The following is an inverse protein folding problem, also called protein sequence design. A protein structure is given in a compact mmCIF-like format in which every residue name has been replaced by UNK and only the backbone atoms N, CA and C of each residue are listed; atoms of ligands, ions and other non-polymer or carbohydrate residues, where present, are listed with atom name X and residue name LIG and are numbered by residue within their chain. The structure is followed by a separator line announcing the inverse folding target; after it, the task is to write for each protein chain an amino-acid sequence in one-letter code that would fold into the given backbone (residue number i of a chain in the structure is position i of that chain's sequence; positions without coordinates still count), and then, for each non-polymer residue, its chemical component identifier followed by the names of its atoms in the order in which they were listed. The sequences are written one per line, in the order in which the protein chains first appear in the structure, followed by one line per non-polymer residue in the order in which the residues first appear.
data_IF_198342916607
#
_entry.id   IF_198342916607
#
_cell.length_a   1.000
_cell.length_b   1.000
_cell.length_c   1.000
_cell.angle_alpha   90.00
_cell.angle_beta   90.00
_cell.angle_gamma   90.00
#
_symmetry.space_group_name_H-M   'P 1'
#
loop_
_entity.id
_entity.type
_entity.pdbx_description
1 polymer ?
#
# COMPACT_ATOMS: atom_id res chain seq x y z
N UNK A 1 -33.29 -42.03 5.13
CA UNK A 1 -33.16 -41.75 3.33
C UNK A 1 -33.63 -40.13 3.54
N UNK A 2 -33.28 -38.85 3.41
CA UNK A 2 -31.59 -38.69 3.76
C UNK A 2 -31.63 -37.43 4.83
N UNK A 3 -30.97 -37.13 5.68
CA UNK A 3 -30.67 -35.56 6.31
C UNK A 3 -29.38 -35.56 5.29
N UNK A 4 -29.79 -34.30 5.23
CA UNK A 4 -28.50 -33.49 4.96
C UNK A 4 -28.83 -31.91 4.64
N UNK A 5 -27.76 -31.52 6.29
CA UNK A 5 -27.74 -30.05 6.70
C UNK A 5 -26.58 -29.80 5.09
N UNK A 6 -26.81 -28.64 4.99
CA UNK A 6 -25.65 -28.01 3.87
C UNK A 6 -25.66 -26.76 4.56
N UNK A 7 -24.49 -27.39 5.55
CA UNK A 7 -23.61 -26.63 6.27
C UNK A 7 -23.28 -25.19 5.34
N UNK A 8 -23.56 -24.32 6.32
CA UNK A 8 -23.22 -22.56 6.41
C UNK A 8 -21.54 -23.05 5.77
N UNK A 9 -21.59 -22.06 4.78
CA UNK A 9 -19.63 -21.71 4.08
C UNK A 9 -20.02 -20.43 3.92
N UNK A 10 -19.85 -18.82 4.75
CA UNK A 10 -19.41 -18.04 4.16
C UNK A 10 -17.87 -17.89 3.64
N UNK A 11 -17.78 -18.10 2.39
CA UNK A 11 -16.24 -18.56 1.76
C UNK A 11 -16.57 -17.98 0.45
N UNK A 12 -16.75 -16.73 -0.08
CA UNK A 12 -15.74 -15.68 -0.44
C UNK A 12 -15.42 -14.60 0.06
N UNK A 13 -14.93 -14.73 1.07
CA UNK A 13 -13.74 -14.06 1.38
C UNK A 13 -12.51 -13.56 0.36
N UNK A 14 -12.84 -12.28 -0.99
CA UNK A 14 -12.07 -11.54 -1.47
C UNK A 14 -10.98 -12.87 -2.17
N UNK A 15 -11.46 -13.22 -3.17
CA UNK A 15 -10.67 -13.37 -4.33
C UNK A 15 -9.94 -12.20 -5.15
N UNK A 16 -9.18 -11.94 -4.38
CA UNK A 16 -8.37 -10.71 -4.94
C UNK A 16 -8.45 -10.49 -6.45
N UNK A 17 -8.68 -9.83 -7.05
CA UNK A 17 -8.86 -9.82 -8.37
C UNK A 17 -7.39 -9.91 -9.14
N UNK A 18 -6.61 -10.75 -10.09
CA UNK A 18 -5.51 -11.00 -10.89
C UNK A 18 -4.81 -9.67 -11.07
N UNK A 19 -5.14 -8.58 -11.28
CA UNK A 19 -4.05 -7.42 -10.93
C UNK A 19 -3.61 -7.16 -9.86
N UNK A 20 -4.53 -7.20 -8.87
CA UNK A 20 -3.66 -7.11 -7.43
C UNK A 20 -2.46 -7.81 -6.98
N UNK A 21 -2.51 -8.85 -7.24
CA UNK A 21 -1.14 -10.13 -7.19
C UNK A 21 -0.07 -9.40 -7.62
N UNK A 22 -0.48 -9.15 -8.62
CA UNK A 22 1.11 -8.28 -9.29
C UNK A 22 1.69 -7.09 -8.50
N UNK A 23 1.10 -6.51 -7.35
CA UNK A 23 1.30 -4.85 -6.71
C UNK A 23 1.21 -5.28 -5.32
N UNK A 24 0.69 -6.71 -4.70
CA UNK A 24 0.86 -7.28 -3.48
C UNK A 24 1.85 -7.25 -2.93
N UNK A 25 2.86 -7.44 -3.44
CA UNK A 25 4.38 -7.19 -2.77
C UNK A 25 4.98 -5.53 -2.75
N UNK A 26 4.19 -5.27 -4.03
CA UNK A 26 4.80 -3.47 -3.81
C UNK A 26 4.00 -2.94 -3.16
N UNK A 27 2.89 -3.44 -2.26
CA UNK A 27 1.68 -2.72 -1.54
C UNK A 27 2.55 -2.80 -0.04
N UNK A 28 2.97 -4.45 -0.09
CA UNK A 28 3.32 -4.75 1.61
C UNK A 28 4.84 -3.59 1.51
N UNK A 29 5.55 -3.50 0.45
CA UNK A 29 6.69 -2.71 0.92
C UNK A 29 6.45 -1.25 1.02
N UNK A 30 5.15 -0.68 0.48
CA UNK A 30 5.12 0.64 0.23
C UNK A 30 5.33 2.07 1.90
N UNK A 31 4.75 0.93 2.95
CA UNK A 31 4.41 1.76 3.82
C UNK A 31 6.34 1.79 4.61
N UNK A 32 7.14 0.75 4.76
CA UNK A 32 8.17 0.85 4.97
C UNK A 32 9.08 1.92 3.75
N UNK A 33 8.75 1.42 3.08
CA UNK A 33 9.38 2.59 1.95
C UNK A 33 9.34 3.87 1.77
N UNK A 34 8.23 4.20 2.20
CA UNK A 34 7.59 6.31 3.00
C UNK A 34 8.23 6.38 4.14
N UNK A 35 8.61 5.41 4.95
CA UNK A 35 9.32 5.77 6.24
C UNK A 35 10.92 5.95 6.06
N UNK A 36 11.33 4.96 5.50
CA UNK A 36 12.90 5.44 5.06
C UNK A 36 12.94 6.75 3.99
N UNK A 37 12.46 7.01 2.73
CA UNK A 37 12.21 8.13 2.53
C UNK A 37 12.09 9.53 3.48
N UNK A 38 11.25 9.43 4.26
CA UNK A 38 10.98 9.98 5.03
C UNK A 38 12.21 10.64 6.17
N UNK A 39 12.82 9.53 6.61
CA UNK A 39 14.14 9.90 7.29
C UNK A 39 15.44 10.49 6.24
N UNK A 40 15.23 9.64 5.23
CA UNK A 40 16.48 10.34 4.03
C UNK A 40 16.10 11.71 3.67
N UNK A 41 14.84 11.83 3.95
CA UNK A 41 14.01 13.37 3.70
C UNK A 41 14.78 14.41 4.52
N UNK A 42 14.70 14.02 6.22
CA UNK A 42 15.47 14.46 7.07
C UNK A 42 17.02 14.85 7.16
N UNK A 43 17.57 13.51 6.84
CA UNK A 43 19.06 13.29 6.64
C UNK A 43 19.69 14.74 5.52
N UNK A 44 18.71 15.03 5.04
CA UNK A 44 19.44 16.24 3.80
C UNK A 44 19.22 17.45 4.37
N UNK A 45 17.79 17.33 5.43
CA UNK A 45 17.97 19.02 6.01
C UNK A 45 18.78 19.11 6.88
N UNK A 46 18.91 17.97 7.66
CA UNK A 46 20.03 18.00 8.82
C UNK A 46 21.78 18.37 7.93
N UNK A 47 22.08 18.30 6.62
CA UNK A 47 22.87 18.13 5.94
C UNK A 47 23.31 19.67 5.50
N UNK A 48 21.88 20.69 5.11
CA UNK A 48 21.84 21.89 4.41
C UNK A 48 21.64 21.35 3.32
N UNK A 49 20.87 20.28 2.24
CA UNK A 49 20.95 19.98 1.32
C UNK A 49 19.30 19.81 1.02
N UNK A 50 18.99 21.05 1.32
CA UNK A 50 17.16 21.39 0.95
C UNK A 50 16.83 21.00 -0.26
N UNK A 51 17.67 21.49 -1.08
CA UNK A 51 16.96 21.05 -3.11
C UNK A 51 17.12 19.88 -2.68
N UNK A 52 17.65 18.85 -2.39
CA UNK A 52 17.11 17.25 -2.15
C UNK A 52 16.00 16.47 -1.25
N UNK A 53 16.27 17.16 -0.33
CA UNK A 53 15.12 17.38 0.80
C UNK A 53 13.55 17.85 0.18
N UNK A 54 13.65 18.98 -0.35
CA UNK A 54 12.39 18.98 -1.61
C UNK A 54 12.00 18.31 -2.35
N UNK A 55 13.21 17.34 -3.52
CA UNK A 55 12.59 16.82 -4.38
C UNK A 55 12.20 15.27 -3.62
N UNK A 56 12.51 14.99 -2.47
CA UNK A 56 12.09 13.57 -1.89
C UNK A 56 10.49 14.11 -0.94
N UNK A 57 10.57 15.24 -1.11
CA UNK A 57 8.70 15.39 -0.51
C UNK A 57 7.90 15.40 -1.49
N UNK A 58 8.52 15.52 -2.80
CA UNK A 58 7.09 15.30 -4.36
C UNK A 58 6.75 13.72 -4.28
N UNK A 59 8.21 12.76 -4.16
CA UNK A 59 8.20 11.62 -4.57
C UNK A 59 7.21 10.84 -3.19
N UNK A 60 7.85 11.20 -2.03
CA UNK A 60 7.30 10.47 -0.81
C UNK A 60 5.38 11.02 -0.58
N UNK A 61 4.92 12.04 -1.51
CA UNK A 61 3.59 12.40 -1.69
C UNK A 61 3.20 11.48 -2.72
N UNK A 62 3.48 11.33 -3.39
CA UNK A 62 3.04 10.33 -4.61
C UNK A 62 3.08 9.09 -4.61
N UNK A 63 3.66 8.57 -3.43
CA UNK A 63 3.77 7.82 -2.84
C UNK A 63 2.47 7.27 -1.77
N UNK A 64 2.17 8.40 -1.06
CA UNK A 64 1.31 8.71 -0.23
C UNK A 64 -0.25 8.55 -1.13
N UNK A 65 -0.22 8.96 -1.54
CA UNK A 65 -1.50 9.01 -2.88
C UNK A 65 -1.67 7.91 -3.49
N UNK A 66 -0.54 7.06 -3.63
CA UNK A 66 -0.90 5.63 -3.99
C UNK A 66 -1.42 4.95 -3.05
N UNK A 67 -0.81 4.94 -1.97
CA UNK A 67 -1.00 4.37 -0.87
C UNK A 67 -2.52 4.54 -0.68
N UNK A 68 -2.70 5.29 -0.46
CA UNK A 68 -4.50 5.81 -0.07
C UNK A 68 -5.24 5.58 -0.81
N UNK A 69 -5.44 5.40 -2.53
CA UNK A 69 -5.76 5.40 -3.45
C UNK A 69 -6.20 3.62 -3.47
N UNK A 70 -5.15 2.76 -3.11
CA UNK A 70 -5.12 1.27 -3.05
C UNK A 70 -5.62 0.68 -1.62
N UNK A 71 -5.30 1.76 -0.14
CA UNK A 71 -6.50 1.45 0.64
C UNK A 71 -7.38 1.21 0.83
N UNK A 72 -8.26 2.23 -0.35
CA UNK A 72 -9.70 2.62 -0.38
C UNK A 72 -10.33 1.06 -1.45
N UNK A 73 -9.04 0.37 -1.89
CA UNK A 73 -9.80 -0.56 -2.51
C UNK A 73 -10.61 -0.16 -3.89
N UNK A 74 -11.55 -1.34 -5.04
CA UNK A 74 -12.17 -0.47 -6.02
C UNK A 74 -13.79 -0.87 -4.96
N UNK A 75 -14.39 0.40 -4.83
CA UNK A 75 -15.38 0.66 -4.41
C UNK A 75 -16.44 0.21 -5.47
N UNK A 76 -16.99 -1.12 -5.27
CA UNK A 76 -17.74 -1.39 -6.62
C UNK A 76 -18.40 -0.58 -7.50
#
# INVERSE_FOLDING_TARGET
MGTNDKDAVPQAANAAHPYYRHAEQAFRLLPGAVERLTALREAFRAADEDFLAVELKTMIARLEEIRALLADGPQG
#
